data_IF_923147395688
#
_entry.id   IF_923147395688
#
_cell.length_a   1.000
_cell.length_b   1.000
_cell.length_c   1.000
_cell.angle_alpha   90.00
_cell.angle_beta   90.00
_cell.angle_gamma   90.00
#
_symmetry.space_group_name_H-M   'P 1'
#
loop_
_entity.id
_entity.type
_entity.pdbx_description
1 polymer ?
#
# COMPACT_ATOMS: atom_id res chain seq x y z
N UNK A 1 -16.10 -44.60 -18.11
CA UNK A 1 -15.69 -45.34 -17.79
C UNK A 1 -14.18 -45.00 -17.75
N UNK A 2 -13.29 -44.89 -16.62
CA UNK A 2 -12.05 -43.75 -16.66
C UNK A 2 -11.05 -44.97 -16.25
N UNK A 3 -10.16 -45.58 -16.63
CA UNK A 3 -9.40 -46.36 -16.71
C UNK A 3 -9.91 -47.90 -15.72
N UNK A 4 -11.09 -48.05 -16.60
CA UNK A 4 -11.85 -49.60 -16.10
C UNK A 4 -12.87 -49.18 -15.04
N UNK A 5 -12.64 -48.78 -13.98
CA UNK A 5 -13.61 -48.56 -13.19
C UNK A 5 -14.58 -47.16 -13.38
N UNK A 6 -15.63 -47.32 -12.79
CA UNK A 6 -16.69 -46.49 -12.76
C UNK A 6 -16.18 -45.01 -12.16
N UNK A 7 -16.78 -44.16 -12.62
CA UNK A 7 -16.59 -42.36 -12.04
C UNK A 7 -16.90 -41.68 -11.02
N UNK A 8 -17.54 -43.12 -10.52
CA UNK A 8 -18.15 -42.52 -9.39
C UNK A 8 -17.53 -43.04 -8.12
N UNK A 9 -16.77 -44.41 -8.23
CA UNK A 9 -15.66 -44.77 -7.32
C UNK A 9 -14.25 -44.15 -7.43
N UNK A 10 -14.12 -43.72 -8.77
CA UNK A 10 -12.84 -42.66 -8.49
C UNK A 10 -13.14 -41.14 -8.18
N UNK A 11 -14.14 -40.50 -8.08
CA UNK A 11 -14.29 -39.30 -7.23
C UNK A 11 -14.61 -39.94 -5.88
N UNK A 12 -14.71 -41.05 -5.22
CA UNK A 12 -14.67 -40.99 -4.01
C UNK A 12 -13.57 -41.40 -3.36
N UNK A 13 -12.01 -42.20 -4.27
CA UNK A 13 -10.93 -42.43 -4.28
C UNK A 13 -9.64 -41.33 -4.06
N UNK A 14 -10.34 -40.25 -5.29
CA UNK A 14 -9.63 -38.89 -5.11
C UNK A 14 -9.93 -37.34 -4.86
N UNK A 15 -11.00 -37.83 -4.02
CA UNK A 15 -11.90 -36.59 -3.47
C UNK A 15 -12.07 -35.03 -4.34
N UNK A 16 -12.67 -36.08 -5.60
CA UNK A 16 -13.18 -34.70 -6.22
C UNK A 16 -14.30 -34.86 -7.08
N UNK A 17 -14.87 -33.99 -6.94
CA UNK A 17 -16.50 -34.16 -7.71
C UNK A 17 -16.20 -35.09 -8.88
N UNK A 18 -17.38 -35.63 -9.31
CA UNK A 18 -17.59 -36.26 -10.54
C UNK A 18 -17.50 -35.32 -11.60
N UNK A 19 -18.42 -34.48 -11.54
CA UNK A 19 -18.51 -33.14 -12.44
C UNK A 19 -16.75 -32.73 -12.99
N UNK A 20 -16.14 -32.76 -11.68
CA UNK A 20 -14.79 -32.13 -12.30
C UNK A 20 -13.84 -33.17 -12.87
N UNK A 21 -14.24 -34.50 -12.68
CA UNK A 21 -13.39 -35.55 -13.50
C UNK A 21 -14.04 -35.49 -14.69
N UNK A 22 -15.16 -35.26 -15.04
CA UNK A 22 -16.10 -35.65 -16.36
C UNK A 22 -15.53 -34.17 -17.21
N UNK A 23 -15.16 -33.29 -16.57
CA UNK A 23 -14.92 -31.71 -17.28
C UNK A 23 -13.56 -32.07 -18.39
N UNK A 24 -12.28 -32.88 -17.21
CA UNK A 24 -10.98 -32.97 -17.34
C UNK A 24 -10.54 -34.15 -18.47
N UNK A 25 -11.86 -35.18 -18.27
CA UNK A 25 -11.68 -35.86 -19.31
C UNK A 25 -11.87 -35.54 -20.59
N UNK A 26 -12.58 -34.46 -21.01
CA UNK A 26 -13.70 -33.85 -21.79
C UNK A 26 -12.33 -33.26 -22.35
N UNK A 27 -11.69 -32.27 -21.85
CA UNK A 27 -10.33 -31.71 -22.20
C UNK A 27 -9.62 -32.44 -22.46
N UNK A 28 -9.02 -33.47 -21.57
CA UNK A 28 -8.11 -34.30 -22.50
C UNK A 28 -8.35 -35.14 -23.85
N UNK A 29 -10.10 -35.48 -24.12
CA UNK A 29 -10.38 -35.92 -25.36
C UNK A 29 -9.98 -34.93 -26.51
N UNK A 30 -10.01 -33.79 -26.20
CA UNK A 30 -10.11 -32.48 -27.41
C UNK A 30 -8.71 -31.84 -27.67
N UNK A 31 -8.12 -32.07 -26.40
CA UNK A 31 -6.78 -31.29 -26.14
C UNK A 31 -5.51 -31.72 -25.68
N UNK A 32 -5.56 -33.35 -25.56
CA UNK A 32 -4.69 -34.47 -24.91
C UNK A 32 -3.85 -33.26 -23.45
N UNK A 33 -3.17 -33.77 -23.12
CA UNK A 33 -2.44 -33.80 -22.10
C UNK A 33 -2.69 -32.03 -21.69
N UNK A 34 -2.34 -30.94 -22.22
CA UNK A 34 -2.81 -29.56 -22.27
C UNK A 34 -4.43 -29.19 -21.99
N UNK A 35 -5.12 -30.23 -21.92
CA UNK A 35 -6.62 -30.03 -21.51
C UNK A 35 -7.00 -30.33 -19.60
N UNK A 36 -5.71 -31.08 -19.08
CA UNK A 36 -5.36 -31.39 -18.08
C UNK A 36 -5.51 -29.97 -17.06
N UNK A 37 -4.50 -29.08 -17.94
CA UNK A 37 -3.72 -28.19 -17.16
C UNK A 37 -4.72 -26.84 -17.81
N UNK A 38 -6.54 -27.11 -17.79
CA UNK A 38 -7.06 -25.63 -18.20
C UNK A 38 -7.01 -25.16 -16.79
N UNK A 39 -7.63 -25.78 -16.11
CA UNK A 39 -7.55 -24.91 -14.39
C UNK A 39 -5.93 -24.68 -14.02
N UNK A 40 -5.18 -24.49 -14.62
CA UNK A 40 -3.75 -23.74 -14.47
C UNK A 40 -4.08 -23.20 -15.12
N UNK A 41 -4.09 -22.62 -16.68
CA UNK A 41 -4.47 -21.73 -17.93
C UNK A 41 -5.41 -20.81 -17.11
N UNK A 42 -6.24 -21.11 -16.75
CA UNK A 42 -7.53 -19.99 -15.93
C UNK A 42 -7.14 -19.48 -14.70
N UNK A 43 -6.19 -19.75 -14.17
CA UNK A 43 -5.04 -19.50 -12.67
C UNK A 43 -4.52 -18.35 -13.12
N UNK A 44 -3.63 -18.98 -14.29
CA UNK A 44 -2.60 -18.15 -14.63
C UNK A 44 -3.06 -16.50 -15.65
N UNK A 45 -4.26 -16.89 -16.70
CA UNK A 45 -5.01 -15.65 -16.45
C UNK A 45 -5.58 -14.79 -15.64
N UNK A 46 -5.81 -15.12 -14.63
CA UNK A 46 -6.41 -14.36 -13.08
C UNK A 46 -5.05 -13.84 -12.53
N UNK A 47 -4.19 -14.20 -12.54
CA UNK A 47 -3.05 -13.30 -12.14
C UNK A 47 -2.60 -11.96 -12.14
N UNK A 48 -2.10 -11.40 -11.26
CA UNK A 48 -1.63 -9.94 -11.39
C UNK A 48 -0.91 -9.96 -12.41
N UNK A 49 -0.99 -8.34 -13.29
CA UNK A 49 0.18 -8.25 -14.08
C UNK A 49 1.60 -8.20 -13.23
N UNK A 50 2.73 -8.46 -13.96
CA UNK A 50 3.88 -8.80 -13.26
C UNK A 50 4.48 -6.98 -12.41
N UNK A 51 4.31 -6.07 -13.05
CA UNK A 51 4.54 -4.67 -12.49
C UNK A 51 3.91 -4.13 -11.07
N UNK A 52 1.92 -5.10 -10.85
CA UNK A 52 1.15 -4.87 -9.87
C UNK A 52 1.85 -5.66 -8.42
N UNK A 53 2.49 -7.04 -8.66
CA UNK A 53 3.01 -7.85 -8.32
C UNK A 53 4.57 -7.00 -7.77
N UNK A 54 5.16 -6.76 -8.11
CA UNK A 54 6.39 -5.93 -7.66
C UNK A 54 6.17 -5.28 -6.94
N UNK A 55 5.13 -4.20 -7.15
CA UNK A 55 4.89 -2.84 -6.19
C UNK A 55 4.63 -3.37 -4.61
N UNK A 56 3.93 -5.35 -4.79
CA UNK A 56 3.01 -5.55 -3.40
C UNK A 56 4.29 -5.71 -2.98
N UNK A 57 5.00 -6.50 -3.43
CA UNK A 57 6.34 -7.02 -2.80
C UNK A 57 7.26 -6.14 -2.17
N UNK A 58 7.85 -5.00 -3.13
CA UNK A 58 8.43 -3.41 -2.57
C UNK A 58 7.80 -2.60 -1.82
N UNK A 59 6.56 -2.88 -1.96
CA UNK A 59 5.58 -2.09 -0.84
C UNK A 59 6.03 -2.94 0.74
N UNK A 60 6.18 -4.24 0.98
CA UNK A 60 5.87 -5.23 1.83
C UNK A 60 7.97 -5.15 2.54
N UNK A 61 8.92 -4.91 1.41
CA UNK A 61 9.67 -4.92 2.04
C UNK A 61 10.52 -3.67 2.44
N UNK A 62 9.59 -2.34 2.02
CA UNK A 62 9.84 -0.97 2.55
C UNK A 62 9.03 -0.76 4.11
N UNK A 63 7.79 -1.56 4.45
CA UNK A 63 7.56 -1.00 5.77
C UNK A 63 6.46 -2.59 5.74
N UNK A 64 7.43 -3.43 6.43
CA UNK A 64 6.92 -4.69 6.59
C UNK A 64 5.44 -4.54 7.93
N UNK A 65 5.36 -3.43 8.22
CA UNK A 65 3.93 -3.28 9.15
C UNK A 65 2.23 -3.14 8.43
N UNK A 66 2.62 -2.67 7.28
CA UNK A 66 1.48 -3.00 6.06
C UNK A 66 0.62 -3.76 6.19
N UNK A 67 -0.81 -3.91 6.54
CA UNK A 67 -1.47 -4.78 5.99
C UNK A 67 -2.27 -4.73 4.52
N UNK A 68 -2.64 -5.85 4.24
CA UNK A 68 -3.00 -6.71 2.92
C UNK A 68 -3.90 -5.45 2.28
N UNK A 69 -4.82 -4.72 2.88
CA UNK A 69 -5.96 -3.59 2.44
C UNK A 69 -5.33 -2.33 2.39
N UNK A 70 -4.61 -2.10 3.19
CA UNK A 70 -3.26 -0.75 2.68
C UNK A 70 -2.42 -1.06 1.69
N UNK A 71 -1.78 -2.22 1.21
CA UNK A 71 -1.37 -2.71 0.24
C UNK A 71 -2.60 -2.63 -0.98
N UNK A 72 -3.32 -2.84 -0.55
CA UNK A 72 -4.37 -3.25 -2.20
C UNK A 72 -4.60 -1.68 -2.41
N UNK A 73 -5.04 -0.72 -1.51
CA UNK A 73 -5.13 0.86 -1.16
C UNK A 73 -4.39 1.39 -2.40
N UNK A 74 -2.66 1.20 -2.18
CA UNK A 74 -1.90 1.93 -2.33
C UNK A 74 -1.50 1.38 -3.98
N UNK A 75 -1.82 0.29 -4.22
CA UNK A 75 -1.54 -0.46 -5.87
C UNK A 75 -2.92 0.09 -6.76
N UNK A 76 -4.48 1.10 -5.83
CA UNK A 76 -5.44 1.51 -6.76
C UNK A 76 -4.78 2.76 -7.13
N UNK A 77 -4.03 3.38 -5.87
CA UNK A 77 -3.79 4.20 -6.14
C UNK A 77 -2.79 5.07 -7.36
N UNK A 78 -1.77 3.74 -7.37
CA UNK A 78 -0.67 3.95 -8.41
C UNK A 78 -1.32 3.66 -10.02
N UNK A 79 -2.13 2.57 -9.84
CA UNK A 79 -2.50 1.89 -11.12
C UNK A 79 -3.77 2.25 -11.44
N UNK A 80 -4.94 2.54 -10.53
CA UNK A 80 -6.39 2.62 -10.84
C UNK A 80 -7.13 1.87 -10.80
N UNK A 81 -6.65 -0.02 -10.31
CA UNK A 81 -7.20 -1.24 -10.32
C UNK A 81 -6.81 -1.19 -8.86
N UNK A 82 -8.27 -1.70 -7.53
CA UNK A 82 -7.96 -2.66 -6.92
C UNK A 82 -7.37 -3.81 -7.02
N UNK A 83 -6.36 -4.37 -6.23
CA UNK A 83 -6.04 -5.86 -6.28
C UNK A 83 -7.30 -6.52 -5.23
N UNK A 84 -7.82 -7.25 -5.44
CA UNK A 84 -8.48 -8.34 -3.98
C UNK A 84 -7.51 -8.38 -3.09
N UNK A 85 -7.87 -8.26 -1.71
CA UNK A 85 -7.07 -8.93 -0.62
C UNK A 85 -6.02 -10.26 -0.60
N UNK A 86 -7.25 -11.28 -0.88
CA UNK A 86 -6.88 -12.20 -0.88
C UNK A 86 -5.38 -12.64 -2.45
N UNK A 87 -5.58 -12.08 -3.37
CA UNK A 87 -4.86 -11.60 -4.49
C UNK A 87 -3.34 -11.06 -3.83
N UNK A 88 -3.68 -10.25 -3.11
CA UNK A 88 -2.16 -9.56 -2.31
C UNK A 88 -1.37 -10.68 -1.95
N UNK A 89 -2.20 -11.30 -0.58
CA UNK A 89 -1.35 -12.45 0.38
C UNK A 89 -0.87 -13.23 -0.93
N UNK A 90 -1.76 -13.99 -2.03
CA UNK A 90 -1.13 -14.98 -2.61
C UNK A 90 0.02 -14.33 -3.68
N UNK A 91 0.07 -13.29 -3.89
CA UNK A 91 1.37 -12.66 -4.22
C UNK A 91 2.74 -12.53 -3.54
N UNK A 92 2.30 -12.56 -2.22
CA UNK A 92 3.29 -12.25 -0.95
C UNK A 92 3.78 -13.78 -0.54
N UNK A 93 2.70 -14.61 -0.47
CA UNK A 93 2.73 -16.53 -0.09
C UNK A 93 4.03 -16.75 -1.46
N UNK A 94 3.36 -17.00 -2.60
CA UNK A 94 4.45 -16.78 -3.77
C UNK A 94 5.50 -16.29 -3.78
N UNK A 95 5.97 -15.18 -4.30
CA UNK A 95 7.22 -14.51 -3.98
C UNK A 95 7.91 -13.95 -2.76
N UNK A 96 9.62 -13.93 -2.99
CA UNK A 96 10.56 -14.24 -2.20
C UNK A 96 10.40 -12.23 -1.75
N UNK A 97 9.98 -12.01 -0.70
CA UNK A 97 10.07 -10.75 0.05
C UNK A 97 11.82 -10.34 0.17
N UNK A 98 12.11 -8.89 -0.54
CA UNK A 98 13.90 -9.05 -0.61
C UNK A 98 13.72 -7.88 0.78
N UNK A 99 15.07 -8.31 1.18
CA UNK A 99 15.13 -7.49 2.07
C UNK A 99 15.58 -6.43 2.10
N UNK A 100 15.05 -5.56 2.32
CA UNK A 100 15.71 -3.81 1.99
C UNK A 100 16.02 -3.17 3.23
N UNK A 101 17.59 -3.06 2.91
CA UNK A 101 18.57 -2.20 4.11
C UNK A 101 18.80 -0.73 4.33
N UNK A 102 17.91 -0.09 3.40
CA UNK A 102 17.58 1.18 3.11
C UNK A 102 15.93 1.84 2.76
N UNK A 103 15.65 2.56 3.60
CA UNK A 103 14.24 3.11 3.41
C UNK A 103 14.53 4.08 2.59
N UNK A 104 13.44 4.28 1.87
CA UNK A 104 12.79 4.95 0.72
C UNK A 104 12.81 6.64 1.05
N UNK A 105 12.34 6.99 2.45
CA UNK A 105 12.60 8.11 3.06
C UNK A 105 12.96 8.20 4.67
N UNK A 106 14.12 8.85 4.90
CA UNK A 106 14.37 8.86 6.55
C UNK A 106 12.85 8.98 7.03
N UNK A 107 13.54 8.97 8.74
CA UNK A 107 12.43 9.52 9.72
C UNK A 107 12.08 10.99 9.79
N UNK A 108 11.00 11.53 9.84
CA UNK A 108 10.61 12.94 10.07
C UNK A 108 11.52 13.65 10.40
N UNK A 109 12.28 13.65 11.21
CA UNK A 109 12.93 14.71 12.10
C UNK A 109 14.62 14.76 11.57
N UNK A 110 14.88 13.74 10.71
CA UNK A 110 16.30 13.91 10.14
C UNK A 110 15.96 14.59 8.42
N UNK A 111 14.65 14.39 8.27
CA UNK A 111 14.79 15.09 7.07
C UNK A 111 14.38 16.74 7.26
N UNK A 112 13.89 17.16 8.25
CA UNK A 112 13.99 18.53 8.56
C UNK A 112 14.65 18.99 9.08
N UNK A 113 15.90 18.32 9.73
CA UNK A 113 16.74 18.83 9.78
C UNK A 113 17.57 19.11 8.52
N UNK A 114 17.92 18.03 7.86
CA UNK A 114 18.34 18.35 6.62
C UNK A 114 18.08 19.19 5.57
N UNK A 115 16.50 19.22 5.40
CA UNK A 115 16.05 20.18 4.71
C UNK A 115 14.53 20.74 5.53
N UNK A 116 14.76 21.67 6.06
CA UNK A 116 12.96 21.90 6.04
C UNK A 116 11.73 22.71 5.33
N UNK A 117 11.01 21.56 5.62
CA UNK A 117 9.98 21.38 4.53
C UNK A 117 10.07 20.36 4.45
N UNK A 118 10.92 19.23 3.95
CA UNK A 118 11.10 17.90 3.33
C UNK A 118 10.49 17.09 3.97
N UNK A 119 10.45 16.76 5.21
CA UNK A 119 9.18 15.71 5.85
C UNK A 119 7.97 16.33 5.63
N UNK A 120 7.36 17.32 5.56
CA UNK A 120 6.12 17.56 5.03
C UNK A 120 5.43 17.29 3.75
N UNK A 121 6.76 17.48 2.46
CA UNK A 121 6.55 17.15 1.38
C UNK A 121 6.61 15.43 0.86
N UNK A 122 7.18 14.88 2.23
CA UNK A 122 7.23 13.22 2.50
C UNK A 122 5.53 12.85 2.47
N UNK A 123 5.09 13.53 3.46
CA UNK A 123 4.02 13.09 3.91
C UNK A 123 2.92 13.46 2.87
N UNK A 124 3.04 14.36 2.51
CA UNK A 124 2.18 15.06 0.87
C UNK A 124 2.15 13.70 -0.02
N UNK A 125 3.26 13.81 -0.68
CA UNK A 125 3.89 12.43 -1.32
C UNK A 125 3.47 11.02 -1.22
N UNK A 126 3.48 10.65 -0.02
CA UNK A 126 3.15 9.07 0.78
C UNK A 126 1.57 9.30 0.45
N UNK A 127 0.35 10.59 0.79
CA UNK A 127 -0.98 10.16 1.04
C UNK A 127 -1.14 10.30 -0.52
N UNK A 128 -0.31 10.55 -1.16
CA UNK A 128 -0.90 10.80 -2.98
C UNK A 128 -0.95 9.38 -3.56
N UNK A 129 0.27 9.01 -3.08
CA UNK A 129 0.44 7.16 -3.07
C UNK A 129 -0.50 6.75 -2.92
N UNK A 130 -1.65 6.98 -1.91
CA UNK A 130 -2.68 6.39 -1.26
C UNK A 130 -1.88 5.51 -0.33
N UNK A 131 -1.02 6.07 0.85
CA UNK A 131 -0.79 5.67 2.19
C UNK A 131 -1.98 6.01 2.97
N UNK A 132 -1.90 5.02 4.04
CA UNK A 132 -3.11 5.66 5.08
C UNK A 132 -2.04 6.66 6.36
N UNK A 133 -3.06 7.51 6.81
CA UNK A 133 -2.17 8.51 7.43
C UNK A 133 -1.39 7.47 9.11
N UNK A 134 -2.13 6.06 9.08
CA UNK A 134 -1.53 5.16 10.27
C UNK A 134 -0.29 5.04 9.59
N UNK A 135 -0.01 4.31 8.52
CA UNK A 135 0.97 3.61 7.26
C UNK A 135 2.48 4.84 8.06
N UNK A 136 1.68 6.46 7.31
CA UNK A 136 2.42 7.07 7.27
C UNK A 136 3.21 7.56 8.58
N UNK A 137 2.56 7.79 9.41
CA UNK A 137 2.73 8.59 10.92
C UNK A 137 4.05 6.97 11.39
N UNK A 138 3.69 5.37 10.99
CA UNK A 138 4.28 5.13 11.66
C UNK A 138 5.67 4.78 10.86
N UNK A 139 5.81 4.75 9.39
CA UNK A 139 6.71 4.63 8.79
C UNK A 139 7.95 6.44 9.04
N UNK A 140 7.12 7.01 8.88
CA UNK A 140 8.30 7.99 9.54
C UNK A 140 8.56 8.63 10.85
N UNK A 141 8.07 7.17 11.65
CA UNK A 141 8.36 7.84 13.01
C UNK A 141 7.59 9.41 13.67
N UNK A 142 6.39 9.49 13.57
CA UNK A 142 5.60 10.52 14.14
C UNK A 142 4.15 10.17 14.03
N UNK A 143 2.99 11.38 15.01
CA UNK A 143 1.75 11.31 15.62
C UNK A 143 0.86 11.29 14.65
N UNK A 144 -0.15 10.30 14.59
CA UNK A 144 -1.38 10.88 13.28
C UNK A 144 -1.84 11.93 13.04
N UNK A 145 -1.52 12.82 15.03
CA UNK A 145 -2.16 14.19 14.85
C UNK A 145 -1.62 15.28 13.71
N UNK A 146 -0.04 14.80 13.70
CA UNK A 146 0.67 15.70 13.36
C UNK A 146 0.35 15.58 11.10
N UNK A 147 0.51 14.39 11.32
CA UNK A 147 -0.25 13.81 9.77
C UNK A 147 -1.36 14.78 9.27
N UNK A 148 -2.04 14.42 10.35
CA UNK A 148 -3.37 15.39 9.48
C UNK A 148 -3.60 16.88 9.55
N UNK A 149 -2.52 17.31 10.75
CA UNK A 149 -2.41 18.74 10.85
C UNK A 149 -1.61 19.39 9.58
N UNK A 150 -0.64 18.99 9.04
CA UNK A 150 0.00 19.06 7.86
C UNK A 150 -0.71 18.54 6.34
N UNK A 151 -1.77 17.60 6.34
CA UNK A 151 -2.50 17.29 5.55
C UNK A 151 -3.98 18.10 5.49
N UNK A 152 -4.18 19.03 6.19
CA UNK A 152 -5.11 19.99 6.29
C UNK A 152 -5.01 20.98 6.18
N UNK A 153 -4.20 21.84 6.46
CA UNK A 153 -2.94 22.89 5.93
C UNK A 153 -2.63 22.82 4.24
N UNK A 154 -2.17 21.61 4.40
CA UNK A 154 -1.58 21.34 2.68
C UNK A 154 -3.09 21.47 1.85
N UNK A 155 -4.48 21.23 2.00
CA UNK A 155 -5.71 21.32 1.15
C UNK A 155 -6.22 22.59 1.95
N UNK A 156 -5.91 23.35 2.66
CA UNK A 156 -6.23 24.91 2.74
C UNK A 156 -5.16 26.00 2.14
N UNK A 157 -4.33 25.42 2.01
CA UNK A 157 -2.87 26.45 1.35
C UNK A 157 -1.68 25.64 0.31
N UNK A 158 -2.51 24.58 -0.35
CA UNK A 158 -1.55 23.84 -1.06
C UNK A 158 -0.08 23.87 -0.83
N UNK A 159 0.72 24.20 -1.82
CA UNK A 159 2.38 23.96 -1.81
C UNK A 159 2.84 25.22 -0.71
N UNK A 160 2.22 26.35 -0.84
CA UNK A 160 2.57 27.30 0.06
C UNK A 160 2.69 26.81 1.88
N UNK A 161 1.37 26.08 2.30
CA UNK A 161 1.69 24.80 3.46
C UNK A 161 3.73 24.31 4.28
N UNK A 162 3.84 23.77 3.03
CA UNK A 162 5.10 23.18 2.84
C UNK A 162 6.58 24.10 3.52
N UNK A 163 6.18 25.66 2.91
CA UNK A 163 7.25 26.29 3.62
C UNK A 163 7.18 26.33 4.83
N UNK A 164 8.74 26.29 5.79
CA UNK A 164 8.17 26.17 7.09
C UNK A 164 8.42 28.31 7.78
N UNK A 165 6.68 28.23 8.38
CA UNK A 165 6.29 29.04 8.66
C UNK A 165 6.70 29.45 10.09
N UNK A 166 7.66 29.96 10.70
CA UNK A 166 7.86 30.64 11.91
C UNK A 166 6.59 30.39 12.75
N UNK A 167 6.94 30.20 13.64
CA UNK A 167 5.64 29.90 14.76
C UNK A 167 5.51 31.11 15.84
N UNK A 168 4.74 32.25 15.19
CA UNK A 168 4.30 33.62 15.48
C UNK A 168 3.59 33.56 16.69
N UNK A 169 4.19 33.48 18.00
CA UNK A 169 4.08 33.67 19.15
C UNK A 169 4.01 35.32 18.82
N UNK A 170 3.16 35.96 18.36
CA UNK A 170 3.57 37.38 18.67
C UNK A 170 3.20 37.82 20.27
N UNK A 171 4.62 38.13 20.70
CA UNK A 171 4.89 38.26 21.95
C UNK A 171 4.10 40.00 22.14
N UNK A 172 3.48 39.84 22.52
CA UNK A 172 2.59 40.83 22.80
C UNK A 172 3.48 42.00 23.15
N UNK A 173 3.58 43.46 22.27
CA UNK A 173 4.34 44.21 22.28
C UNK A 173 4.71 44.89 23.69
N UNK A 174 5.89 45.22 24.22
CA UNK A 174 6.13 46.01 25.18
C UNK A 174 5.91 47.53 24.88
N UNK A 175 4.54 47.69 25.13
CA UNK A 175 4.24 48.98 25.14
C UNK A 175 5.32 50.00 26.38
N UNK A 176 6.37 50.38 25.87
CA UNK A 176 6.90 51.44 25.91
C UNK A 176 6.22 52.53 26.45
N UNK A 177 5.89 52.91 27.60
CA UNK A 177 4.90 54.06 28.39
C UNK A 177 6.28 55.20 27.49
N UNK A 178 5.58 56.23 26.89
CA UNK A 178 6.60 57.63 26.56
C UNK A 178 6.14 58.71 27.46
N UNK A 179 6.97 58.54 28.55
CA UNK A 179 6.56 60.11 29.37
C UNK A 179 5.41 61.05 29.24
N UNK A 180 4.73 61.87 30.98
CA UNK A 180 4.05 62.73 30.74
C UNK A 180 4.50 63.44 31.62
N UNK A 181 5.17 64.28 31.71
CA UNK A 181 6.23 65.43 32.92
C UNK A 181 4.74 66.38 32.58
N UNK A 182 3.57 66.73 33.58
CA UNK A 182 3.06 68.25 34.26
C UNK A 182 2.60 68.20 35.30
N UNK A 183 3.07 68.47 36.77
CA UNK A 183 3.43 70.27 36.83
C UNK A 183 2.00 70.65 37.31
N UNK A 184 1.86 70.87 38.97
CA UNK A 184 0.93 71.38 39.35
C UNK A 184 0.92 71.42 40.51
#
# INVERSE_FOLDING_TARGET
MLFGTSEVERAEETGVSERTLQRRIRSFEVEGMEGLFETEKARRRRRLPPNIRRLIVDLKAEYPPFNLNEIANIVRACFGRKPDVRSVKRVLDEEAIPLKLERTYLPYHEMEVASPGQGRAAIVELRVDGWSAKSIAGYLGIGRSTVYKILKRFREEGAGALADKPYGRARRGEEGNPRGHRGG
#
